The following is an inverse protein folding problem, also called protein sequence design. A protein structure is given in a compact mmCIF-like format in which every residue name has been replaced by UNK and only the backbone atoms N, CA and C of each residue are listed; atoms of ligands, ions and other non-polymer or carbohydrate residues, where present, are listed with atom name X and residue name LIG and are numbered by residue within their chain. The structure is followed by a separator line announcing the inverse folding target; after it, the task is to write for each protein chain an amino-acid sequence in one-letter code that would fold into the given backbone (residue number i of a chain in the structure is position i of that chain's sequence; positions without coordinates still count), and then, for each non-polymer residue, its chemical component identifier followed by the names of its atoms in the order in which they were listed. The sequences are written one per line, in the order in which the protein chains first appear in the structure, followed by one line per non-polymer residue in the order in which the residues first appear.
data_IF_791955065187
#
_entry.id   IF_791955065187
#
_cell.length_a   1.000
_cell.length_b   1.000
_cell.length_c   1.000
_cell.angle_alpha   90.00
_cell.angle_beta   90.00
_cell.angle_gamma   90.00
#
_symmetry.space_group_name_H-M   'P 1'
#
loop_
_entity.id
_entity.type
_entity.pdbx_description
1 polymer ?
#
# COMPACT_ATOMS: atom_id res chain seq x y z
N UNK A 1 10.46 -0.09 -2.95
CA UNK A 1 10.22 0.52 -4.20
C UNK A 1 9.32 -0.44 -4.89
N UNK A 2 8.14 0.72 -5.39
CA UNK A 2 7.42 0.07 -6.28
C UNK A 2 7.69 0.14 -8.17
N UNK A 3 7.42 -0.97 -8.81
CA UNK A 3 7.89 -0.96 -10.27
C UNK A 3 6.58 -1.35 -10.58
N UNK A 4 6.12 -1.08 -12.38
CA UNK A 4 5.29 -1.04 -12.96
C UNK A 4 5.49 -1.22 -13.97
N UNK A 5 4.90 -2.68 -14.83
CA UNK A 5 4.66 -2.72 -16.67
C UNK A 5 4.01 -2.73 -16.76
N UNK A 6 3.55 -2.78 -18.11
CA UNK A 6 1.89 -2.89 -18.66
C UNK A 6 2.51 -4.02 -19.78
N UNK A 7 1.52 -4.96 -19.10
CA UNK A 7 0.87 -6.62 -19.93
C UNK A 7 0.27 -6.05 -20.90
N UNK A 8 0.62 -6.07 -22.64
CA UNK A 8 -0.47 -5.91 -23.42
C UNK A 8 -0.81 -7.62 -23.48
N UNK A 9 -0.70 -8.25 -22.88
CA UNK A 9 -1.44 -9.91 -23.04
C UNK A 9 -2.31 -10.17 -22.48
N UNK A 10 -2.57 -9.62 -20.98
CA UNK A 10 -3.35 -8.91 -20.32
C UNK A 10 -4.51 -7.87 -20.32
N UNK A 11 -3.86 -7.27 -21.10
CA UNK A 11 -3.72 -5.40 -21.07
C UNK A 11 -4.52 -5.03 -20.08
N UNK A 12 -3.07 -5.66 -18.88
CA UNK A 12 -3.43 -5.11 -17.59
C UNK A 12 -2.11 -5.10 -16.85
N UNK A 13 -2.18 -4.08 -15.55
CA UNK A 13 -0.79 -3.48 -15.46
C UNK A 13 -0.19 -4.35 -14.16
N UNK A 14 1.04 -5.18 -14.31
CA UNK A 14 1.88 -6.05 -12.92
C UNK A 14 2.65 -4.95 -12.09
N UNK A 15 2.44 -5.29 -11.40
CA UNK A 15 2.69 -4.48 -10.21
C UNK A 15 3.82 -5.16 -9.11
N UNK A 16 5.09 -4.71 -9.01
CA UNK A 16 6.00 -5.63 -8.08
C UNK A 16 6.61 -4.06 -6.92
N UNK A 17 6.88 -4.81 -5.78
CA UNK A 17 6.17 -4.22 -4.29
C UNK A 17 7.53 -4.71 -3.98
N UNK A 18 8.43 -3.74 -3.98
CA UNK A 18 10.31 -4.41 -2.65
C UNK A 18 10.20 -3.67 -1.42
N UNK A 19 9.67 -4.59 -0.17
CA UNK A 19 9.66 -3.88 0.84
C UNK A 19 11.07 -3.75 1.64
N UNK A 20 10.99 -2.59 2.11
CA UNK A 20 12.66 -2.52 3.04
C UNK A 20 11.97 -2.71 4.74
N UNK A 21 12.84 -3.07 5.46
CA UNK A 21 12.39 -3.16 7.21
C UNK A 21 12.89 -1.98 7.43
N UNK A 22 11.89 -1.11 7.85
CA UNK A 22 11.92 0.19 8.51
C UNK A 22 11.30 0.46 10.08
N UNK A 23 10.92 -0.92 10.63
CA UNK A 23 9.94 -0.90 11.57
C UNK A 23 9.86 -2.16 12.75
N UNK A 24 10.14 -1.80 13.42
CA UNK A 24 10.60 -3.44 14.27
C UNK A 24 9.09 -3.97 14.80
N UNK A 25 7.66 -2.65 15.04
CA UNK A 25 6.74 -3.34 15.19
C UNK A 25 5.64 -2.90 14.40
N UNK A 26 4.40 -3.39 13.90
CA UNK A 26 3.38 -2.98 13.59
C UNK A 26 2.63 -3.30 14.94
N UNK A 27 1.40 -2.26 15.67
CA UNK A 27 0.82 -2.84 16.93
C UNK A 27 -0.65 -3.08 16.28
N UNK A 28 -1.15 -2.15 14.85
CA UNK A 28 -2.60 -2.30 14.27
C UNK A 28 -2.74 -1.83 12.86
N UNK A 29 -2.92 -2.84 13.07
CA UNK A 29 -3.32 -2.88 11.57
C UNK A 29 -4.71 -3.09 10.69
N UNK A 30 -5.16 -2.15 10.00
CA UNK A 30 -6.63 -2.37 8.97
C UNK A 30 -6.43 -2.46 7.63
N UNK A 31 -7.15 -3.13 6.77
CA UNK A 31 -7.83 -2.87 5.61
C UNK A 31 -8.78 -1.33 5.29
N UNK A 32 -8.13 -0.61 4.18
CA UNK A 32 -9.42 0.46 3.87
C UNK A 32 -10.91 -0.36 3.39
N UNK A 33 -11.60 0.74 3.14
CA UNK A 33 -12.80 -0.09 2.42
C UNK A 33 -12.48 0.30 0.77
N UNK A 34 -12.75 -0.13 -0.41
CA UNK A 34 -12.24 -0.04 -1.35
C UNK A 34 -12.74 1.52 -1.60
N UNK A 35 -11.34 2.37 -1.87
CA UNK A 35 -11.50 4.13 -2.32
C UNK A 35 -12.03 4.59 -3.34
N UNK A 36 -12.27 3.33 -3.89
CA UNK A 36 -12.61 4.41 -6.07
C UNK A 36 -13.69 3.05 -5.91
N UNK A 37 -14.55 4.02 -7.22
CA UNK A 37 -15.11 3.03 -8.08
C UNK A 37 -14.25 2.61 -9.60
N UNK A 38 -14.90 2.07 -10.23
CA UNK A 38 -14.50 1.71 -11.95
C UNK A 38 -14.37 3.32 -12.21
N UNK A 39 -13.85 4.24 -13.03
CA UNK A 39 -13.33 4.93 -14.05
C UNK A 39 -13.17 6.40 -12.90
N UNK A 40 -12.88 5.77 -11.72
CA UNK A 40 -13.17 7.02 -10.92
C UNK A 40 -11.17 7.67 -10.15
N UNK A 41 -10.71 8.16 -10.19
CA UNK A 41 -9.78 8.90 -9.70
C UNK A 41 -9.94 9.02 -8.16
N UNK A 42 -8.87 8.32 -7.75
CA UNK A 42 -8.68 8.65 -5.88
C UNK A 42 -7.20 9.00 -5.50
N UNK A 43 -7.53 9.89 -4.55
CA UNK A 43 -6.28 9.85 -3.19
C UNK A 43 -6.49 9.40 -2.16
N UNK A 44 -5.25 8.44 -1.76
CA UNK A 44 -5.45 7.91 -0.68
C UNK A 44 -4.41 7.63 0.34
N UNK A 45 -4.43 8.66 1.67
CA UNK A 45 -3.93 8.37 2.35
C UNK A 45 -4.03 7.62 3.97
N UNK A 46 -3.14 7.17 4.47
CA UNK A 46 -3.32 6.54 6.01
C UNK A 46 -3.83 7.37 6.92
N UNK A 47 -4.48 7.15 8.09
CA UNK A 47 -4.33 8.18 9.17
C UNK A 47 -3.07 8.97 9.94
N UNK A 48 -3.26 9.78 10.68
CA UNK A 48 -1.32 10.11 10.94
C UNK A 48 -1.16 9.21 11.46
N UNK A 49 0.14 8.84 11.63
CA UNK A 49 0.96 7.90 12.39
C UNK A 49 0.84 6.19 11.82
N UNK A 50 0.40 5.84 10.24
CA UNK A 50 -0.09 4.77 9.80
C UNK A 50 0.55 4.97 8.74
N UNK A 51 1.74 4.13 8.25
CA UNK A 51 1.92 3.77 6.77
C UNK A 51 1.07 2.82 5.81
N UNK A 52 1.06 3.13 4.47
CA UNK A 52 0.51 2.05 3.21
C UNK A 52 1.92 1.06 3.62
N UNK A 53 0.94 -0.32 4.24
CA UNK A 53 1.79 -1.70 4.31
C UNK A 53 1.52 -2.64 3.14
N UNK A 54 0.32 -2.32 2.59
CA UNK A 54 -0.47 -3.23 1.76
C UNK A 54 -1.48 -2.93 0.65
N UNK A 55 -1.25 -3.31 -0.66
CA UNK A 55 -2.48 -2.95 -1.32
C UNK A 55 -2.93 -4.10 -2.55
N UNK A 56 -4.09 -4.06 -2.41
CA UNK A 56 -5.04 -5.14 -2.72
C UNK A 56 -6.13 -4.40 -3.89
N UNK A 57 -5.94 -5.54 -4.85
CA UNK A 57 -6.88 -4.83 -6.12
C UNK A 57 -8.15 -6.02 -6.61
N UNK A 58 -8.79 -5.73 -7.59
CA UNK A 58 -9.39 -6.50 -8.42
C UNK A 58 -9.84 -5.72 -10.03
N UNK A 59 -9.58 -6.78 -10.81
CA UNK A 59 -10.04 -5.50 -12.16
C UNK A 59 -11.54 -6.39 -12.65
N UNK A 60 -12.63 -5.47 -13.10
CA UNK A 60 -13.09 -6.48 -14.03
C UNK A 60 -13.53 -5.96 -15.41
N UNK A 61 -13.37 -6.59 -16.65
CA UNK A 61 -13.89 -6.50 -17.21
C UNK A 61 -14.45 -5.02 -18.43
N UNK A 62 -15.75 -5.60 -17.77
CA UNK A 62 -16.49 -4.79 -17.98
C UNK A 62 -16.03 -3.25 -18.23
N UNK A 63 -15.42 -2.54 -17.44
CA UNK A 63 -15.08 -1.47 -16.95
C UNK A 63 -13.63 -1.70 -17.56
N UNK A 64 -12.59 -2.40 -17.80
CA UNK A 64 -11.45 -2.68 -17.82
C UNK A 64 -10.59 -1.59 -16.87
N UNK A 65 -10.95 -1.24 -15.85
CA UNK A 65 -10.29 -0.98 -14.50
C UNK A 65 -10.17 -1.82 -13.36
N UNK A 66 -10.08 -1.25 -12.45
CA UNK A 66 -9.83 -1.74 -10.93
C UNK A 66 -10.33 -0.89 -9.91
N UNK A 67 -10.61 -1.72 -8.75
CA UNK A 67 -11.14 -1.04 -7.60
C UNK A 67 -9.68 -1.05 -6.40
N UNK A 68 -9.65 -0.40 -5.69
CA UNK A 68 -8.49 -0.85 -4.91
C UNK A 68 -8.47 -0.35 -3.48
N UNK A 69 -7.70 -1.44 -2.65
CA UNK A 69 -7.83 -1.03 -1.05
C UNK A 69 -6.85 -1.04 -0.29
N UNK A 70 -6.57 -0.40 0.42
CA UNK A 70 -4.90 0.04 1.15
C UNK A 70 -5.13 -0.52 2.77
N UNK A 71 -3.60 -1.23 3.30
CA UNK A 71 -3.70 -1.68 4.43
C UNK A 71 -2.81 -0.91 4.83
N UNK A 72 -3.22 -0.18 5.96
CA UNK A 72 -2.41 0.86 6.83
C UNK A 72 -2.08 0.03 8.37
N UNK A 73 -1.00 0.23 8.93
CA UNK A 73 -0.20 -0.29 9.36
C UNK A 73 0.09 0.92 10.64
N UNK A 74 0.36 0.78 11.80
CA UNK A 74 0.54 1.69 12.89
C UNK A 74 2.15 1.73 13.07
N UNK A 75 2.38 2.68 12.89
CA UNK A 75 4.19 3.10 13.31
C UNK A 75 4.57 2.90 14.76
N UNK A 76 4.72 2.39 15.61
CA UNK A 76 5.47 2.57 16.95
C UNK A 76 6.83 3.28 17.01
N UNK A 77 7.72 2.61 16.48
CA UNK A 77 9.03 2.47 16.36
C UNK A 77 9.70 2.49 14.90
N UNK A 78 10.39 3.42 15.09
CA UNK A 78 11.38 3.99 13.06
C UNK A 78 12.72 3.16 13.49
N UNK A 79 12.79 2.20 12.99
CA UNK A 79 14.24 1.61 12.76
C UNK A 79 15.21 2.10 11.83
N UNK A 80 15.92 2.74 12.32
CA UNK A 80 17.14 3.32 11.62
C UNK A 80 18.15 2.11 11.24
N UNK A 81 18.17 1.48 10.82
CA UNK A 81 19.51 0.76 9.98
C UNK A 81 21.23 1.33 10.32
N UNK A 82 21.95 0.86 11.09
CA UNK A 82 21.90 -0.05 11.48
C UNK A 82 22.27 0.03 13.13
N UNK A 83 21.34 1.07 13.60
CA UNK A 83 21.83 1.47 15.21
C UNK A 83 20.40 1.51 15.78
N UNK A 84 20.41 0.71 16.18
CA UNK A 84 18.95 0.57 17.14
C UNK A 84 17.62 0.97 16.75
N UNK A 85 16.37 0.57 17.09
CA UNK A 85 15.29 1.36 16.94
C UNK A 85 14.65 2.09 17.70
N UNK A 86 14.67 3.37 17.78
CA UNK A 86 14.23 4.14 19.28
C UNK A 86 12.62 4.32 19.15
N UNK A 87 12.19 5.58 20.02
CA UNK A 87 11.44 5.55 20.50
C UNK A 87 11.72 7.33 20.25
N UNK A 88 10.19 7.42 19.09
CA UNK A 88 10.51 9.00 19.09
C UNK A 88 10.22 9.65 20.31
N UNK A 89 11.21 10.62 20.45
CA UNK A 89 10.68 11.90 21.81
C UNK A 89 9.84 12.40 21.25
#
# INVERSE_FOLDING_TARGET
MITSKHDNGREDRVWDFSCKQSFDSFSECFWSPYVNWFDEEFTFSCPSNYIISGMESYHKNKYEDRRWKFKCCRVNNYCKLPTACGHPT
#
